data_IF_131745965955
#
_entry.id   IF_131745965955
#
_cell.length_a   1.000
_cell.length_b   1.000
_cell.length_c   1.000
_cell.angle_alpha   90.00
_cell.angle_beta   90.00
_cell.angle_gamma   90.00
#
_symmetry.space_group_name_H-M   'P 1'
#
loop_
_entity.id
_entity.type
_entity.pdbx_description
1 polymer ?
#
# COMPACT_ATOMS: atom_id res chain seq x y z
N UNK A 1 -15.92 20.44 6.86
CA UNK A 1 -14.62 20.35 7.67
C UNK A 1 -14.17 19.32 6.74
N UNK A 2 -12.86 19.81 6.25
CA UNK A 2 -12.04 19.00 4.92
C UNK A 2 -11.36 18.01 6.26
N UNK A 3 -11.32 16.52 5.34
CA UNK A 3 -11.32 15.65 6.23
C UNK A 3 -10.30 15.54 5.42
N UNK A 4 -9.02 15.79 4.77
CA UNK A 4 -7.50 15.44 4.13
C UNK A 4 -7.03 16.50 4.93
N UNK A 5 -6.22 16.00 5.24
CA UNK A 5 -5.55 17.67 6.50
C UNK A 5 -4.28 18.45 5.78
N UNK A 6 -4.29 17.11 4.40
CA UNK A 6 -3.23 17.49 3.88
C UNK A 6 -3.97 18.40 2.37
N UNK A 7 -5.11 18.72 2.13
CA UNK A 7 -5.61 18.45 0.44
C UNK A 7 -6.03 19.89 0.78
N UNK A 8 -6.12 20.40 -0.56
CA UNK A 8 -6.56 21.58 -1.31
C UNK A 8 -7.82 21.59 -1.75
N UNK A 9 -8.66 22.65 -1.48
CA UNK A 9 -10.40 22.29 -1.95
C UNK A 9 -10.33 22.48 -3.40
N UNK A 10 -9.49 23.25 -3.91
CA UNK A 10 -9.60 23.40 -5.05
C UNK A 10 -9.40 21.82 -6.43
N UNK A 11 -8.46 21.06 -5.86
CA UNK A 11 -7.76 20.44 -6.27
C UNK A 11 -8.84 18.86 -5.90
N UNK A 12 -9.90 18.69 -5.49
CA UNK A 12 -10.39 18.11 -5.12
C UNK A 12 -11.50 18.67 -6.17
N UNK A 13 -12.16 19.64 -6.00
CA UNK A 13 -13.17 20.10 -7.04
C UNK A 13 -12.95 19.22 -8.57
N UNK A 14 -11.89 19.76 -8.45
CA UNK A 14 -11.00 19.38 -10.42
C UNK A 14 -11.37 17.75 -10.61
N UNK A 15 -10.61 17.26 -9.52
CA UNK A 15 -11.08 15.56 -9.73
C UNK A 15 -12.13 15.21 -10.08
N UNK A 16 -13.19 15.70 -8.89
CA UNK A 16 -14.55 15.86 -9.15
C UNK A 16 -15.60 15.67 -10.06
N UNK A 17 -14.55 16.78 -10.76
CA UNK A 17 -15.46 17.05 -12.43
C UNK A 17 -14.72 16.48 -13.24
N UNK A 18 -13.47 15.88 -12.85
CA UNK A 18 -13.30 14.93 -14.09
C UNK A 18 -13.62 13.92 -13.94
N UNK A 19 -14.43 13.18 -12.99
CA UNK A 19 -14.96 11.89 -12.68
C UNK A 19 -16.09 12.18 -12.56
N UNK A 20 -16.87 13.09 -12.88
CA UNK A 20 -18.41 13.45 -12.98
C UNK A 20 -18.02 13.47 -15.01
N UNK A 21 -17.18 13.87 -15.19
CA UNK A 21 -17.34 14.05 -16.81
C UNK A 21 -17.15 12.65 -17.76
N UNK A 22 -16.45 12.13 -16.92
CA UNK A 22 -15.87 10.21 -17.60
C UNK A 22 -17.37 9.62 -16.98
N UNK A 23 -18.01 9.71 -15.96
CA UNK A 23 -19.09 9.26 -15.67
C UNK A 23 -20.49 9.42 -16.53
N UNK A 24 -20.07 10.44 -17.07
CA UNK A 24 -21.06 10.99 -17.77
C UNK A 24 -21.15 10.53 -19.69
N UNK A 25 -19.59 10.90 -19.64
CA UNK A 25 -19.38 9.91 -20.85
C UNK A 25 -19.74 8.44 -21.00
N UNK A 26 -19.48 7.57 -20.11
CA UNK A 26 -19.84 6.20 -19.94
C UNK A 26 -21.22 6.25 -20.09
N UNK A 27 -22.30 7.30 -19.53
CA UNK A 27 -23.47 7.04 -19.54
C UNK A 27 -24.61 7.81 -20.83
N UNK A 28 -23.70 8.30 -21.95
CA UNK A 28 -24.31 8.85 -23.14
C UNK A 28 -23.28 8.17 -24.13
N UNK A 29 -22.42 6.92 -23.97
CA UNK A 29 -21.91 6.51 -25.64
C UNK A 29 -22.67 5.69 -26.27
N UNK A 30 -22.87 5.86 -27.03
CA UNK A 30 -23.69 4.68 -27.98
C UNK A 30 -22.93 3.86 -28.75
N UNK A 31 -22.58 2.45 -28.31
CA UNK A 31 -21.40 2.00 -28.86
C UNK A 31 -21.74 0.95 -30.06
N UNK A 32 -20.44 1.45 -30.56
CA UNK A 32 -20.33 0.46 -31.75
C UNK A 32 -19.37 -0.82 -31.52
N UNK A 33 -18.73 -1.20 -31.11
CA UNK A 33 -17.78 -1.95 -30.74
C UNK A 33 -17.80 -2.67 -28.96
N UNK A 34 -18.28 -4.12 -29.20
CA UNK A 34 -17.87 -5.16 -27.83
C UNK A 34 -16.69 -4.54 -27.11
N UNK A 35 -15.68 -4.27 -27.45
CA UNK A 35 -14.61 -4.36 -26.49
C UNK A 35 -14.79 -2.72 -25.90
N UNK A 36 -15.09 -1.78 -26.64
CA UNK A 36 -14.85 -0.10 -26.41
C UNK A 36 -16.55 -0.45 -24.91
N UNK A 37 -17.73 -1.51 -25.11
CA UNK A 37 -18.72 -1.60 -24.46
C UNK A 37 -17.91 -2.24 -23.38
N UNK A 38 -17.22 -3.10 -23.47
CA UNK A 38 -16.47 -4.54 -21.32
C UNK A 38 -16.21 -3.35 -20.97
N UNK A 39 -14.90 -2.30 -21.45
CA UNK A 39 -14.15 -1.09 -20.95
C UNK A 39 -14.80 -0.67 -20.59
N UNK A 40 -15.76 0.37 -20.84
CA UNK A 40 -16.53 1.15 -20.55
C UNK A 40 -17.58 1.16 -19.02
N UNK A 41 -17.78 -0.56 -19.29
CA UNK A 41 -18.50 -1.01 -18.39
C UNK A 41 -18.06 -1.75 -16.63
N UNK A 42 -16.73 -2.28 -17.30
CA UNK A 42 -15.96 -2.73 -16.11
C UNK A 42 -14.99 -1.24 -15.54
N UNK A 43 -14.65 0.31 -16.00
CA UNK A 43 -14.64 1.37 -15.91
C UNK A 43 -15.79 2.11 -14.96
N UNK A 44 -17.18 1.70 -14.98
CA UNK A 44 -17.87 2.64 -14.20
C UNK A 44 -18.20 2.67 -12.85
N UNK A 45 -17.64 1.31 -11.86
CA UNK A 45 -17.67 1.25 -10.29
C UNK A 45 -16.22 2.04 -10.07
N UNK A 46 -15.15 2.11 -10.53
CA UNK A 46 -13.83 2.45 -10.22
C UNK A 46 -13.97 4.01 -10.53
N UNK A 47 -14.68 4.50 -10.73
CA UNK A 47 -14.82 6.01 -11.24
C UNK A 47 -15.97 6.66 -10.03
N UNK A 48 -16.71 5.68 -10.06
CA UNK A 48 -18.00 5.64 -8.82
C UNK A 48 -17.35 6.18 -7.38
N UNK A 49 -16.01 5.04 -7.25
CA UNK A 49 -15.37 4.60 -5.81
C UNK A 49 -14.84 6.04 -6.02
N UNK A 50 -13.83 6.32 -6.95
CA UNK A 50 -12.94 7.51 -6.70
C UNK A 50 -13.74 8.73 -6.61
N UNK A 51 -14.91 9.38 -7.35
CA UNK A 51 -15.71 10.13 -6.92
C UNK A 51 -15.89 10.44 -5.34
N UNK A 52 -16.66 8.91 -5.10
CA UNK A 52 -16.85 9.21 -3.83
C UNK A 52 -15.71 9.39 -2.82
N UNK A 53 -14.61 8.49 -2.91
CA UNK A 53 -13.70 9.11 -2.19
C UNK A 53 -13.09 10.50 -2.09
N UNK A 54 -12.71 11.16 -3.56
CA UNK A 54 -12.54 13.05 -3.27
C UNK A 54 -13.56 13.56 -2.64
N UNK A 55 -15.27 13.31 -2.18
CA UNK A 55 -16.10 13.57 -1.92
C UNK A 55 -15.88 13.28 -0.30
N UNK A 56 -15.45 12.42 0.03
CA UNK A 56 -14.92 12.25 1.21
C UNK A 56 -13.67 12.89 2.07
N UNK A 57 -12.69 12.99 1.02
CA UNK A 57 -11.73 13.82 0.95
C UNK A 57 -11.75 15.44 1.65
N UNK A 58 -12.38 15.59 0.38
CA UNK A 58 -13.25 17.35 0.84
C UNK A 58 -14.13 17.54 1.65
N UNK A 59 -14.47 16.49 2.55
CA UNK A 59 -15.14 16.81 3.83
C UNK A 59 -16.49 16.85 3.52
N UNK A 60 -17.19 16.03 2.49
CA UNK A 60 -18.82 16.18 2.27
C UNK A 60 -19.45 15.15 3.57
N UNK A 61 -21.13 15.54 3.65
CA UNK A 61 -21.02 14.73 4.58
C UNK A 61 -21.55 13.53 3.93
N UNK A 62 -21.06 12.01 5.07
CA UNK A 62 -21.20 11.04 4.69
C UNK A 62 -22.76 10.76 4.20
N UNK A 63 -23.45 11.04 4.41
CA UNK A 63 -25.43 11.28 3.85
C UNK A 63 -25.37 11.38 2.42
N UNK A 64 -24.63 12.34 2.32
CA UNK A 64 -24.95 13.00 0.80
C UNK A 64 -23.88 12.24 -0.39
N UNK A 65 -22.94 11.59 0.41
CA UNK A 65 -21.74 10.52 -0.66
C UNK A 65 -22.75 9.50 -0.67
N UNK A 66 -23.70 8.93 0.64
CA UNK A 66 -24.24 7.75 -0.09
C UNK A 66 -25.53 7.68 -0.24
N UNK A 67 -25.74 8.91 -0.25
CA UNK A 67 -27.13 8.77 -1.22
C UNK A 67 -26.84 8.97 -2.69
N UNK A 68 -25.73 9.89 -3.02
CA UNK A 68 -25.27 9.83 -4.61
C UNK A 68 -25.15 8.19 -4.66
N UNK A 69 -24.25 7.21 -3.96
CA UNK A 69 -24.11 5.91 -4.21
C UNK A 69 -25.41 5.06 -4.71
N UNK A 70 -26.30 5.73 -3.49
CA UNK A 70 -27.97 4.36 -3.51
C UNK A 70 -28.53 5.27 -5.17
N UNK A 71 -28.82 6.22 -5.14
CA UNK A 71 -29.44 6.68 -6.21
C UNK A 71 -29.04 6.94 -7.52
N UNK A 72 -27.55 7.16 -7.78
CA UNK A 72 -27.08 7.40 -9.42
C UNK A 72 -25.72 6.45 -9.39
N UNK A 73 -25.05 6.26 -8.43
CA UNK A 73 -23.42 5.57 -8.39
C UNK A 73 -23.76 3.82 -9.08
N UNK A 74 -24.06 3.04 -7.35
CA UNK A 74 -24.81 2.23 -7.82
C UNK A 74 -25.61 1.73 -8.92
N UNK A 75 -27.14 2.13 -9.25
CA UNK A 75 -27.71 1.91 -10.79
C UNK A 75 -27.12 1.84 -11.65
N UNK A 76 -25.91 2.96 -11.92
CA UNK A 76 -25.33 2.92 -13.15
C UNK A 76 -24.49 1.83 -13.35
N UNK A 77 -23.43 1.33 -12.01
CA UNK A 77 -22.81 0.02 -12.28
C UNK A 77 -23.85 -1.21 -12.68
N UNK A 78 -24.83 -1.02 -12.15
CA UNK A 78 -25.99 -1.88 -12.49
C UNK A 78 -26.40 -2.29 -13.96
N UNK A 79 -26.69 -0.86 -14.47
CA UNK A 79 -26.73 -0.96 -16.20
C UNK A 79 -25.81 -1.58 -16.77
N UNK A 80 -24.76 -1.04 -16.32
CA UNK A 80 -23.43 -1.63 -17.08
C UNK A 80 -22.94 -2.84 -17.28
N UNK A 81 -23.19 -3.49 -15.36
CA UNK A 81 -23.06 -5.11 -16.11
C UNK A 81 -23.90 -5.16 -16.71
N UNK A 82 -25.61 -4.84 -17.20
CA UNK A 82 -26.48 -5.58 -17.48
C UNK A 82 -26.31 -5.36 -19.34
N UNK A 83 -25.71 -4.28 -19.48
CA UNK A 83 -24.94 -4.35 -20.86
C UNK A 83 -24.03 -5.26 -21.36
N UNK A 84 -23.12 -5.68 -20.06
CA UNK A 84 -21.87 -6.43 -20.77
C UNK A 84 -22.55 -8.04 -21.01
N UNK A 85 -23.69 -8.20 -20.12
CA UNK A 85 -24.44 -9.66 -20.05
C UNK A 85 -25.02 -9.78 -21.32
N UNK A 86 -25.35 -8.64 -22.32
CA UNK A 86 -25.85 -8.91 -23.70
C UNK A 86 -24.97 -8.98 -24.42
N UNK A 87 -23.38 -8.79 -24.20
CA UNK A 87 -22.33 -9.17 -25.28
C UNK A 87 -22.59 -10.94 -25.61
N UNK A 88 -22.47 -10.92 -27.16
CA UNK A 88 -22.19 -12.27 -27.41
C UNK A 88 -20.87 -12.95 -26.24
N UNK A 89 -20.38 -14.73 -26.11
CA UNK A 89 -19.46 -15.42 -25.77
C UNK A 89 -18.60 -15.01 -26.63
N UNK A 90 -18.75 -15.16 -27.84
CA UNK A 90 -17.29 -14.90 -28.70
C UNK A 90 -16.78 -13.65 -28.93
N UNK A 91 -17.50 -12.50 -28.27
CA UNK A 91 -16.85 -10.98 -28.71
C UNK A 91 -16.03 -10.86 -27.37
N UNK A 92 -15.73 -11.88 -26.00
CA UNK A 92 -15.40 -11.39 -24.79
C UNK A 92 -13.99 -12.58 -24.99
N UNK A 93 -12.78 -12.17 -24.85
CA UNK A 93 -11.41 -12.50 -24.52
C UNK A 93 -11.32 -13.73 -23.24
N UNK A 94 -10.55 -14.73 -23.45
CA UNK A 94 -10.89 -15.94 -22.41
C UNK A 94 -10.60 -14.95 -20.69
N UNK A 95 -10.02 -14.23 -20.89
CA UNK A 95 -9.37 -13.65 -19.33
C UNK A 95 -10.51 -12.36 -19.12
N UNK A 96 -11.25 -12.09 -20.31
CA UNK A 96 -12.61 -11.10 -19.81
C UNK A 96 -13.86 -11.44 -19.16
N UNK A 97 -14.38 -13.09 -19.83
CA UNK A 97 -15.10 -13.95 -19.65
C UNK A 97 -15.42 -14.32 -18.26
N UNK A 98 -13.82 -14.33 -17.55
CA UNK A 98 -13.56 -14.94 -16.26
C UNK A 98 -13.21 -13.45 -15.10
N UNK A 99 -13.43 -12.33 -15.70
CA UNK A 99 -13.38 -11.44 -14.73
C UNK A 99 -14.30 -10.48 -14.18
N UNK A 100 -14.78 -10.32 -13.28
CA UNK A 100 -15.78 -10.19 -13.04
C UNK A 100 -16.35 -8.39 -13.36
N UNK A 101 -16.60 -7.67 -13.35
CA UNK A 101 -17.26 -6.30 -14.03
C UNK A 101 -17.35 -5.46 -12.74
N UNK A 102 -16.40 -4.85 -12.29
CA UNK A 102 -16.04 -4.02 -11.65
C UNK A 102 -15.01 -3.90 -10.62
N UNK A 103 -14.50 -3.66 -9.72
CA UNK A 103 -12.78 -3.71 -9.09
C UNK A 103 -12.44 -5.18 -8.80
N UNK A 104 -10.91 -4.83 -9.64
CA UNK A 104 -10.22 -5.78 -9.41
C UNK A 104 -8.53 -5.04 -8.12
N UNK A 105 -8.48 -6.26 -7.49
CA UNK A 105 -7.29 -5.94 -6.36
C UNK A 105 -5.68 -6.00 -7.13
N UNK A 106 -5.68 -4.30 -7.93
CA UNK A 106 -4.29 -4.22 -8.58
C UNK A 106 -3.75 -3.62 -7.57
N UNK A 107 -1.97 -3.31 -7.69
CA UNK A 107 -1.85 -2.83 -6.11
C UNK A 107 -1.70 -1.39 -6.29
N UNK A 108 -2.26 -0.54 -7.59
CA UNK A 108 -2.66 1.01 -7.05
C UNK A 108 -4.12 0.95 -6.92
N UNK A 109 -5.06 -0.06 -6.70
CA UNK A 109 -6.49 -0.47 -6.43
C UNK A 109 -6.66 -0.67 -5.52
N UNK A 110 -5.63 -0.94 -4.78
CA UNK A 110 -6.01 -1.57 -3.30
C UNK A 110 -6.77 -0.75 -2.03
N UNK A 111 -6.11 0.64 -2.36
CA UNK A 111 -6.96 1.60 -1.71
C UNK A 111 -8.19 1.65 -1.61
N UNK A 112 -8.88 1.88 -2.78
CA UNK A 112 -10.38 2.06 -3.26
C UNK A 112 -10.85 1.09 -2.97
N UNK A 113 -10.14 -0.15 -2.91
CA UNK A 113 -10.90 -1.42 -2.56
C UNK A 113 -11.10 -1.22 -0.93
N UNK A 114 -10.45 -0.87 -0.25
CA UNK A 114 -10.34 -0.59 1.56
C UNK A 114 -11.41 0.54 1.57
N UNK A 115 -11.16 1.87 0.70
CA UNK A 115 -12.26 2.63 0.82
C UNK A 115 -13.98 2.01 0.86
N UNK A 116 -14.01 1.42 -0.80
CA UNK A 116 -15.45 0.70 -0.78
C UNK A 116 -15.94 -0.30 -0.14
N UNK A 117 -15.16 -1.03 0.66
CA UNK A 117 -15.55 -2.13 1.87
C UNK A 117 -15.71 -1.68 2.95
N UNK A 118 -15.17 -0.14 3.23
CA UNK A 118 -15.27 0.20 4.59
C UNK A 118 -16.55 1.22 4.60
N UNK A 119 -16.90 2.11 3.36
CA UNK A 119 -18.20 2.56 3.34
C UNK A 119 -19.18 1.43 3.22
N UNK A 120 -19.44 0.14 2.39
CA UNK A 120 -20.40 -0.57 2.20
C UNK A 120 -20.33 -1.24 4.24
N UNK A 121 -19.39 -1.51 4.44
CA UNK A 121 -19.54 -2.28 5.80
C UNK A 121 -19.83 -0.61 7.03
N UNK A 122 -19.90 0.52 6.51
CA UNK A 122 -20.14 1.42 7.80
C UNK A 122 -21.58 1.80 7.10
N UNK A 123 -21.72 2.05 6.08
CA UNK A 123 -23.38 2.92 5.63
C UNK A 123 -23.99 1.63 4.86
N UNK A 124 -24.30 0.70 4.49
CA UNK A 124 -24.96 -0.11 3.55
C UNK A 124 -25.92 -0.64 4.95
N UNK A 125 -26.95 -0.65 5.41
CA UNK A 125 -28.11 -1.56 5.92
C UNK A 125 -28.25 -2.37 5.24
N UNK A 126 -28.40 -3.27 4.21
CA UNK A 126 -28.36 -4.23 3.21
C UNK A 126 -27.28 -5.13 3.81
N UNK A 127 -26.79 -6.87 3.78
CA UNK A 127 -25.98 -7.26 4.01
C UNK A 127 -25.58 -7.76 2.51
N UNK A 128 -26.69 -7.73 1.43
CA UNK A 128 -26.52 -8.15 0.56
C UNK A 128 -25.14 -8.02 -0.85
N UNK A 129 -25.25 -6.44 -0.69
CA UNK A 129 -23.87 -6.13 -1.15
C UNK A 129 -22.55 -6.65 -1.37
N UNK A 130 -22.55 -6.95 0.15
CA UNK A 130 -21.33 -7.06 0.88
C UNK A 130 -21.56 -8.80 0.93
N UNK A 131 -22.50 -9.73 1.05
CA UNK A 131 -22.50 -10.70 1.28
C UNK A 131 -22.22 -11.36 -0.63
N UNK A 132 -22.64 -10.79 -1.24
CA UNK A 132 -22.56 -10.74 -2.90
C UNK A 132 -21.44 -10.28 -4.04
N UNK A 133 -20.51 -9.78 -2.89
CA UNK A 133 -19.18 -9.48 -3.14
C UNK A 133 -18.19 -9.94 -4.38
N UNK A 134 -18.66 -11.02 -4.74
CA UNK A 134 -17.90 -11.96 -5.67
C UNK A 134 -18.45 -11.37 -6.85
N UNK A 135 -19.77 -10.63 -7.53
CA UNK A 135 -20.05 -10.32 -8.41
C UNK A 135 -19.22 -9.06 -8.90
N UNK A 136 -18.88 -8.09 -8.12
CA UNK A 136 -18.37 -6.89 -8.03
C UNK A 136 -16.80 -6.76 -7.94
N UNK A 137 -16.19 -7.36 -7.52
CA UNK A 137 -14.96 -7.45 -6.39
C UNK A 137 -14.19 -8.79 -6.80
N UNK A 138 -13.45 -8.43 -7.81
CA UNK A 138 -12.33 -9.60 -8.05
C UNK A 138 -11.04 -9.28 -7.53
N UNK A 139 -10.55 -10.18 -5.99
CA UNK A 139 -9.09 -10.15 -5.07
C UNK A 139 -8.30 -11.59 -6.01
N UNK A 140 -7.29 -10.94 -6.90
CA UNK A 140 -6.53 -11.84 -7.41
C UNK A 140 -4.97 -11.31 -7.76
N UNK A 141 -3.82 -11.49 -6.73
CA UNK A 141 -3.62 -12.90 -5.99
C UNK A 141 -4.81 -12.39 -4.79
N UNK A 142 -5.34 -13.77 -3.90
CA UNK A 142 -5.93 -13.73 -2.75
C UNK A 142 -5.02 -12.79 -1.89
N UNK A 143 -5.79 -12.10 -1.39
CA UNK A 143 -5.49 -10.77 -0.19
C UNK A 143 -6.09 -11.30 1.34
N UNK A 144 -4.87 -12.06 2.07
CA UNK A 144 -5.66 -12.74 3.61
C UNK A 144 -6.33 -11.14 4.05
N UNK A 145 -6.04 -10.19 4.17
CA UNK A 145 -6.48 -9.22 5.09
C UNK A 145 -8.10 -9.14 4.29
N UNK A 146 -8.38 -8.74 3.50
CA UNK A 146 -9.22 -8.67 2.43
C UNK A 146 -10.34 -9.84 3.59
N UNK A 147 -9.87 -11.16 2.59
CA UNK A 147 -10.46 -12.08 3.27
C UNK A 147 -10.89 -12.45 5.07
N UNK A 148 -9.65 -11.99 5.92
CA UNK A 148 -10.81 -11.82 7.42
C UNK A 148 -11.58 -11.23 7.63
N UNK A 149 -11.13 -9.50 6.96
CA UNK A 149 -12.37 -8.67 6.98
C UNK A 149 -13.74 -9.16 6.57
N UNK A 150 -13.72 -9.67 5.27
CA UNK A 150 -14.98 -10.16 4.44
C UNK A 150 -15.85 -11.36 5.58
N UNK A 151 -14.65 -12.16 6.18
CA UNK A 151 -15.22 -13.61 7.11
C UNK A 151 -15.89 -12.71 8.45
N UNK A 152 -15.16 -11.50 8.82
CA UNK A 152 -15.67 -10.76 9.79
C UNK A 152 -17.04 -10.58 10.12
N UNK A 153 -17.43 -10.33 8.73
CA UNK A 153 -19.20 -9.94 8.38
C UNK A 153 -19.91 -11.03 7.70
N UNK A 154 -19.53 -11.75 7.05
CA UNK A 154 -19.86 -12.87 6.63
C UNK A 154 -19.35 -14.09 6.94
N UNK A 155 -20.20 -15.30 7.78
CA UNK A 155 -19.57 -16.10 8.28
C UNK A 155 -19.47 -16.98 7.47
N UNK A 156 -19.67 -17.56 6.38
CA UNK A 156 -19.49 -18.38 5.41
C UNK A 156 -18.77 -18.06 4.57
N UNK A 157 -18.09 -17.16 4.41
CA UNK A 157 -16.67 -16.41 3.73
C UNK A 157 -16.20 -17.94 4.20
N UNK A 158 -14.88 -17.62 2.51
CA UNK A 158 -14.00 -18.95 2.71
C UNK A 158 -13.10 -18.02 1.66
N UNK A 159 -12.05 -17.92 2.92
CA UNK A 159 -10.63 -17.17 2.27
C UNK A 159 -9.75 -18.61 1.41
N UNK A 160 -8.62 -17.93 1.09
CA UNK A 160 -7.70 -18.66 0.51
C UNK A 160 -6.90 -19.86 1.44
N UNK A 161 -6.29 -20.51 0.57
CA UNK A 161 -5.45 -21.30 1.68
C UNK A 161 -3.97 -21.27 1.20
N UNK A 162 -3.79 -20.43 0.04
CA UNK A 162 -2.71 -20.06 -1.07
C UNK A 162 -3.11 -19.27 -0.96
N UNK A 163 -2.04 -17.98 0.09
CA UNK A 163 -2.06 -16.67 -0.06
C UNK A 163 -0.09 -16.79 -0.42
N UNK A 164 -0.03 -15.62 -1.27
CA UNK A 164 1.86 -15.53 -1.66
C UNK A 164 2.26 -14.70 -0.71
N UNK A 165 3.60 -14.48 0.04
CA UNK A 165 4.04 -14.20 0.31
C UNK A 165 4.55 -12.59 0.16
N UNK A 166 4.53 -12.08 -1.18
CA UNK A 166 4.51 -10.63 -1.86
C UNK A 166 3.62 -10.11 -1.23
N UNK A 167 2.47 -10.80 -1.27
CA UNK A 167 1.14 -10.34 -1.01
C UNK A 167 0.60 -9.66 0.07
N UNK A 168 1.28 -10.82 0.66
CA UNK A 168 0.85 -10.48 2.31
C UNK A 168 1.83 -9.91 3.17
N UNK A 169 3.41 -9.31 2.94
CA UNK A 169 4.44 -8.42 2.98
C UNK A 169 4.65 -7.45 2.59
N UNK A 170 3.56 -6.79 1.98
CA UNK A 170 3.36 -5.49 1.49
C UNK A 170 3.47 -4.43 2.69
N UNK A 171 4.22 -3.66 2.75
CA UNK A 171 5.01 -2.46 3.78
C UNK A 171 3.13 -1.86 4.57
N UNK A 172 2.44 -1.74 4.47
CA UNK A 172 1.18 -1.38 5.14
C UNK A 172 -0.11 -2.77 5.89
N UNK A 173 0.08 -3.53 4.94
CA UNK A 173 -0.87 -4.59 5.08
C UNK A 173 -0.58 -5.46 6.58
N UNK A 174 0.78 -5.85 6.22
CA UNK A 174 1.51 -6.63 7.45
C UNK A 174 1.37 -6.14 8.84
N UNK A 175 2.10 -5.13 9.14
CA UNK A 175 1.84 -4.61 10.80
C UNK A 175 0.67 -4.26 10.80
N UNK A 176 -0.89 -3.99 9.69
CA UNK A 176 -2.63 -4.05 10.48
C UNK A 176 -2.38 -5.67 10.55
N UNK A 177 -2.13 -7.01 10.06
CA UNK A 177 -1.76 -8.01 10.37
C UNK A 177 -1.62 -8.21 11.66
N UNK A 178 -0.59 -7.79 12.23
CA UNK A 178 0.45 -7.92 13.14
C UNK A 178 -0.80 -7.80 14.29
N UNK A 179 -0.67 -6.58 14.01
CA UNK A 179 -1.35 -5.69 15.96
C UNK A 179 -2.52 -6.43 15.64
N UNK A 180 -3.50 -7.07 14.67
CA UNK A 180 -4.32 -7.53 14.43
C UNK A 180 -4.20 -9.14 15.19
N UNK A 181 -3.08 -9.63 15.01
CA UNK A 181 -2.49 -11.46 15.78
C UNK A 181 -2.53 -10.73 17.38
N UNK A 182 -2.56 -9.82 17.76
CA UNK A 182 -2.17 -9.21 19.43
C UNK A 182 -3.42 -10.13 19.87
N UNK A 183 -2.96 -10.60 21.12
CA UNK A 183 -4.79 -10.95 22.14
C UNK A 183 -5.56 -9.73 22.12
N UNK A 184 -6.74 -9.78 22.06
CA UNK A 184 -7.70 -9.02 22.14
C UNK A 184 -7.67 -7.49 22.79
N UNK A 185 -7.34 -7.63 24.43
CA UNK A 185 -6.74 -6.39 25.21
C UNK A 185 -5.58 -5.72 25.01
N UNK A 186 -5.03 -6.14 24.09
CA UNK A 186 -3.45 -5.29 23.25
C UNK A 186 -4.04 -5.17 22.06
N UNK A 187 -4.66 -5.06 20.92
CA UNK A 187 -4.63 -4.64 19.88
C UNK A 187 -5.26 -3.32 19.58
N UNK A 188 -5.90 -2.45 20.78
CA UNK A 188 -5.94 -1.41 20.70
C UNK A 188 -4.71 -0.88 20.96
N UNK A 189 -3.98 -1.15 21.93
CA UNK A 189 -2.75 0.08 21.87
C UNK A 189 -1.93 -0.85 20.54
N UNK A 190 -1.41 -2.21 20.06
CA UNK A 190 -0.87 -2.23 18.98
C UNK A 190 -1.93 -1.29 17.48
N UNK A 191 -2.49 -1.60 17.65
CA UNK A 191 -3.35 -0.31 16.60
C UNK A 191 -3.05 1.19 16.83
N UNK A 192 -2.77 1.43 17.99
CA UNK A 192 -2.46 2.78 18.06
C UNK A 192 -1.09 2.96 17.82
N UNK A 193 -0.21 2.39 18.36
CA UNK A 193 1.15 2.14 17.81
C UNK A 193 1.28 2.15 16.12
N UNK A 194 0.49 1.24 15.33
CA UNK A 194 0.03 1.10 13.97
C UNK A 194 0.25 2.94 12.76
N UNK A 195 -0.77 3.32 13.84
CA UNK A 195 -1.70 4.88 13.40
C UNK A 195 -0.46 5.86 13.22
N UNK A 196 0.36 5.46 15.01
CA UNK A 196 1.76 6.69 14.90
C UNK A 196 2.39 6.63 14.06
N UNK A 197 2.69 5.07 13.26
CA UNK A 197 3.70 5.27 11.73
C UNK A 197 3.09 5.33 10.50
N UNK A 198 1.59 5.39 10.39
CA UNK A 198 0.62 5.43 9.06
C UNK A 198 1.30 6.28 8.11
N UNK A 199 1.89 7.37 8.36
CA UNK A 199 2.04 8.24 7.80
C UNK A 199 3.27 7.36 7.35
N UNK A 200 4.58 7.01 8.18
CA UNK A 200 5.68 6.81 7.24
C UNK A 200 5.25 5.52 6.67
N UNK A 201 4.56 4.78 6.92
CA UNK A 201 3.57 3.42 6.06
C UNK A 201 3.57 4.14 4.48
N UNK A 202 2.26 5.20 4.58
CA UNK A 202 2.23 5.82 3.35
C UNK A 202 2.98 6.52 2.27
N UNK A 203 4.64 7.15 2.73
CA UNK A 203 5.54 7.35 1.69
C UNK A 203 5.59 7.15 0.36
N UNK A 204 5.70 5.53 0.38
CA UNK A 204 5.85 4.58 -1.03
C UNK A 204 4.56 5.16 -1.93
N UNK A 205 3.26 5.39 -1.56
CA UNK A 205 2.16 5.86 -1.93
C UNK A 205 1.89 7.46 -1.97
N UNK A 206 3.28 7.98 -2.32
CA UNK A 206 3.34 9.82 -2.25
C UNK A 206 2.90 10.55 -1.15
N UNK A 207 2.48 9.76 0.41
CA UNK A 207 2.42 10.60 1.49
C UNK A 207 3.83 11.76 1.47
N UNK A 208 4.31 12.85 1.79
CA UNK A 208 5.31 13.44 2.55
C UNK A 208 4.96 14.43 3.24
N UNK A 209 5.27 14.87 4.30
CA UNK A 209 5.49 15.79 4.98
C UNK A 209 5.42 17.63 4.22
N UNK A 210 4.68 18.12 4.90
CA UNK A 210 4.75 19.85 4.38
C UNK A 210 4.77 19.62 2.70
N UNK A 211 3.87 18.93 1.71
CA UNK A 211 3.47 18.73 0.20
C UNK A 211 3.61 20.52 -0.02
N UNK A 212 4.54 21.12 -1.24
CA UNK A 212 4.60 21.51 -1.95
C UNK A 212 2.97 21.72 -2.55
N UNK A 213 1.79 22.84 -2.11
CA UNK A 213 0.84 23.13 -2.87
C UNK A 213 0.40 23.78 -4.34
N UNK A 214 1.85 23.62 -4.69
CA UNK A 214 1.77 23.86 -6.01
C UNK A 214 1.23 23.08 -7.26
N UNK A 215 0.09 23.50 -8.09
CA UNK A 215 -0.30 22.64 -8.89
C UNK A 215 0.18 21.68 -10.05
N UNK A 216 1.78 21.56 -9.61
CA UNK A 216 2.03 21.08 -10.74
C UNK A 216 3.91 19.97 -9.92
N UNK A 217 3.75 20.29 -8.56
CA UNK A 217 4.55 19.22 -8.09
C UNK A 217 4.28 18.16 -6.84
N UNK A 218 3.14 18.24 -6.21
CA UNK A 218 3.06 17.28 -5.24
C UNK A 218 1.21 16.54 -5.95
N UNK A 219 1.17 15.55 -6.60
CA UNK A 219 -0.64 15.32 -6.52
C UNK A 219 -1.25 15.53 -5.39
N UNK A 220 -2.66 15.30 -5.93
CA UNK A 220 -3.68 14.82 -4.58
C UNK A 220 -2.76 13.49 -3.71
N UNK A 221 -3.27 13.59 -2.62
CA UNK A 221 -3.00 12.38 -1.60
C UNK A 221 -4.15 12.43 -0.97
N UNK A 222 -5.37 11.41 -1.34
CA UNK A 222 -6.57 11.40 -1.21
C UNK A 222 -6.71 9.88 -0.32
N UNK A 223 -5.74 9.54 0.30
CA UNK A 223 -5.81 8.17 1.11
C UNK A 223 -5.76 8.55 3.23
N UNK A 224 -6.93 7.38 3.23
CA UNK A 224 -7.17 7.21 4.44
C UNK A 224 -6.93 6.03 5.48
N UNK A 225 -6.99 5.85 6.49
CA UNK A 225 -6.02 4.16 7.02
C UNK A 225 -7.74 3.49 6.88
N UNK A 226 -8.57 3.18 5.86
CA UNK A 226 -9.71 2.57 5.71
C UNK A 226 -9.84 1.56 6.06
N UNK A 227 -8.44 0.45 6.17
CA UNK A 227 -8.14 -0.84 6.47
C UNK A 227 -8.22 -0.88 7.66
N UNK A 228 -7.70 0.20 8.82
CA UNK A 228 -7.75 0.13 10.43
C UNK A 228 -9.43 0.40 10.78
N UNK A 229 -9.95 1.38 10.01
CA UNK A 229 -11.31 1.67 10.07
C UNK A 229 -12.19 0.49 9.80
N UNK A 230 -11.89 -0.41 9.07
CA UNK A 230 -12.90 -1.66 8.55
C UNK A 230 -12.31 -2.90 9.74
N UNK A 231 -10.70 -2.70 10.54
CA UNK A 231 -10.63 -3.59 11.11
C UNK A 231 -11.25 -3.60 12.91
N UNK A 232 -10.97 -2.09 13.13
CA UNK A 232 -12.41 -1.62 14.58
C UNK A 232 -13.38 -2.06 14.52
N UNK A 233 -14.28 -2.01 13.17
CA UNK A 233 -15.12 -2.28 13.25
C UNK A 233 -15.52 -3.69 13.29
N UNK A 234 -14.26 -4.61 12.61
CA UNK A 234 -14.79 -6.41 12.68
C UNK A 234 -14.51 -6.61 13.72
N UNK A 235 -13.63 -6.06 14.68
CA UNK A 235 -12.66 -6.88 15.88
C UNK A 235 -13.31 -5.75 17.23
N UNK A 236 -14.25 -5.20 16.76
CA UNK A 236 -15.16 -3.92 17.92
C UNK A 236 -14.01 -3.52 19.26
N UNK A 237 -12.81 -3.25 18.03
CA UNK A 237 -11.42 -2.64 18.86
C UNK A 237 -11.58 -0.96 19.87
N UNK A 238 -11.39 -0.59 20.93
CA UNK A 238 -11.49 0.70 21.27
C UNK A 238 -10.21 1.52 20.48
N UNK A 239 -10.77 2.83 19.71
CA UNK A 239 -10.09 3.71 18.90
C UNK A 239 -10.23 4.60 19.62
N UNK A 240 -10.21 4.58 20.86
CA UNK A 240 -9.93 6.08 21.59
C UNK A 240 -8.71 6.71 21.77
N UNK A 241 -7.91 5.80 21.88
CA UNK A 241 -5.72 6.56 21.22
C UNK A 241 -5.76 7.06 20.79
N UNK A 242 -6.28 6.73 19.49
CA UNK A 242 -5.87 7.40 18.19
C UNK A 242 -7.20 7.71 16.90
N UNK A 243 -8.09 7.42 17.57
CA UNK A 243 -9.32 8.50 17.52
C UNK A 243 -9.25 9.87 16.96
N UNK A 244 -7.80 10.65 17.17
CA UNK A 244 -7.89 11.86 16.70
C UNK A 244 -6.87 12.30 15.35
N UNK A 245 -6.59 10.75 14.94
CA UNK A 245 -5.29 11.01 14.09
C UNK A 245 -5.82 11.36 12.96
N UNK A 246 -5.38 12.23 12.26
CA UNK A 246 -6.03 13.12 11.12
C UNK A 246 -6.52 11.94 9.98
N UNK A 247 -6.05 11.09 9.50
CA UNK A 247 -6.05 10.11 8.40
C UNK A 247 -7.37 8.76 9.06
N UNK A 248 -7.70 9.10 10.46
CA UNK A 248 -8.62 7.72 10.42
C UNK A 248 -9.76 8.36 10.37
N UNK A 249 -10.30 7.29 9.85
CA UNK A 249 -11.88 7.10 9.86
C UNK A 249 -12.99 7.34 10.18
N UNK A 250 -12.87 8.09 11.74
CA UNK A 250 -13.90 7.79 12.82
C UNK A 250 -15.14 8.19 12.78
N UNK A 251 -15.28 9.09 11.49
CA UNK A 251 -16.60 9.01 11.28
C UNK A 251 -17.66 8.08 10.49
N UNK A 252 -16.67 7.10 9.76
CA UNK A 252 -17.18 5.90 9.10
C UNK A 252 -17.73 4.87 10.48
N UNK A 253 -16.16 4.53 11.52
CA UNK A 253 -16.75 3.92 12.92
C UNK A 253 -18.06 4.39 13.27
N UNK A 254 -17.82 5.80 13.77
CA UNK A 254 -19.04 6.38 14.61
C UNK A 254 -20.30 5.65 14.07
N UNK A 255 -20.65 6.01 12.58
CA UNK A 255 -21.55 5.94 11.98
C UNK A 255 -22.04 4.51 12.00
N UNK A 256 -21.34 3.03 12.06
CA UNK A 256 -21.04 1.92 11.80
C UNK A 256 -21.89 1.51 13.19
N UNK A 257 -21.22 1.88 14.64
CA UNK A 257 -21.68 1.76 16.11
C UNK A 257 -22.87 2.21 16.05
N UNK A 258 -22.97 3.55 15.36
CA UNK A 258 -24.32 3.91 15.86
C UNK A 258 -25.62 3.20 15.12
N UNK A 259 -25.80 2.73 13.65
CA UNK A 259 -26.55 2.93 12.88
C UNK A 259 -26.41 1.28 12.40
N UNK A 260 -25.59 0.34 12.08
CA UNK A 260 -25.26 -0.59 11.47
C UNK A 260 -25.10 -1.54 12.42
N UNK A 261 -24.07 -1.66 13.28
CA UNK A 261 -23.85 -2.74 14.06
C UNK A 261 -24.87 -3.89 14.55
N UNK A 262 -25.56 -3.13 15.04
CA UNK A 262 -26.97 -4.20 15.59
C UNK A 262 -27.42 -4.89 14.97
N UNK A 263 -27.33 -4.33 13.35
CA UNK A 263 -27.89 -5.68 12.63
C UNK A 263 -26.87 -6.13 11.91
N UNK A 264 -25.84 -5.86 11.51
CA UNK A 264 -24.52 -6.22 11.07
C UNK A 264 -24.34 -7.23 11.51
N UNK A 265 -23.59 -6.98 13.22
CA UNK A 265 -22.93 -8.30 13.72
C UNK A 265 -23.38 -8.60 14.91
N UNK A 266 -24.85 -8.39 14.74
CA UNK A 266 -25.77 -9.11 15.89
C UNK A 266 -25.12 -10.08 16.41
N UNK A 267 -24.88 -11.03 15.96
CA UNK A 267 -24.36 -12.47 15.89
C UNK A 267 -23.47 -12.34 17.08
N UNK A 268 -22.96 -11.52 17.71
CA UNK A 268 -21.85 -11.06 18.19
C UNK A 268 -22.19 -9.71 19.21
N UNK A 269 -21.95 -10.44 20.73
CA UNK A 269 -21.90 -9.04 22.16
C UNK A 269 -21.08 -7.86 21.79
N UNK A 270 -21.44 -6.96 22.56
CA UNK A 270 -20.78 -5.53 22.41
C UNK A 270 -19.06 -5.48 23.19
N UNK A 271 -18.02 -5.15 22.45
CA UNK A 271 -16.73 -5.82 23.08
C UNK A 271 -15.87 -6.96 22.30
N UNK A 272 -16.93 -7.61 22.11
CA UNK A 272 -16.58 -8.78 21.22
C UNK A 272 -16.38 -8.66 19.79
N UNK A 273 -14.71 -9.04 19.26
CA UNK A 273 -14.48 -9.21 18.23
C UNK A 273 -14.85 -9.95 17.35
N UNK A 274 -14.72 -10.11 15.78
CA UNK A 274 -14.74 -11.51 14.72
C UNK A 274 -13.94 -12.47 15.68
N UNK A 275 -14.73 -13.62 16.34
CA UNK A 275 -13.72 -14.73 16.97
C UNK A 275 -12.24 -15.28 15.79
N UNK A 276 -11.94 -14.93 14.88
CA UNK A 276 -11.02 -14.93 14.01
C UNK A 276 -10.05 -15.16 14.61
N UNK A 277 -9.08 -16.12 15.12
CA UNK A 277 -7.72 -16.61 15.57
C UNK A 277 -6.87 -15.59 14.15
N UNK A 278 -6.27 -14.80 14.05
CA UNK A 278 -5.40 -14.54 13.24
C UNK A 278 -3.96 -15.12 13.64
N UNK A 279 -3.40 -16.14 13.23
CA UNK A 279 -2.19 -16.06 13.80
C UNK A 279 -1.28 -15.35 13.10
N UNK A 280 -0.06 -14.84 14.09
CA UNK A 280 0.85 -13.71 13.89
C UNK A 280 1.56 -14.24 12.83
N UNK A 281 2.01 -12.91 12.17
CA UNK A 281 2.77 -13.37 10.67
C UNK A 281 4.20 -13.93 11.42
N UNK A 282 4.41 -14.37 10.16
CA UNK A 282 5.45 -15.52 10.49
C UNK A 282 6.72 -15.01 10.45
N UNK A 283 7.56 -13.92 11.75
CA UNK A 283 8.67 -13.42 12.08
C UNK A 283 9.39 -13.44 10.78
N UNK A 284 9.83 -12.33 10.18
CA UNK A 284 10.94 -12.24 9.02
C UNK A 284 12.36 -13.46 9.82
N UNK A 285 12.19 -14.66 8.67
CA UNK A 285 13.27 -15.30 9.28
C UNK A 285 15.10 -14.81 8.82
N UNK A 286 15.72 -14.24 9.39
CA UNK A 286 16.97 -14.16 9.34
C UNK A 286 17.78 -15.02 9.88
N UNK A 287 18.42 -15.29 8.27
CA UNK A 287 19.24 -16.34 8.48
C UNK A 287 20.37 -15.75 8.76
N UNK A 288 21.22 -16.98 9.01
CA UNK A 288 22.91 -16.40 10.19
C UNK A 288 23.60 -16.93 8.40
N UNK A 289 24.20 -15.32 8.26
CA UNK A 289 24.71 -15.27 7.54
C UNK A 289 26.18 -15.67 7.30
N UNK A 290 26.78 -15.98 8.37
CA UNK A 290 28.20 -16.96 8.13
C UNK A 290 28.11 -18.45 7.85
N UNK A 291 26.45 -19.11 8.17
CA UNK A 291 26.48 -20.07 7.86
C UNK A 291 25.49 -20.08 6.72
N UNK A 292 25.12 -19.67 5.74
CA UNK A 292 25.04 -19.36 4.34
C UNK A 292 25.72 -20.46 3.41
N UNK A 293 24.85 -21.14 2.40
CA UNK A 293 25.21 -21.98 1.55
C UNK A 293 25.26 -20.73 -0.04
N UNK A 294 24.29 -19.87 0.23
CA UNK A 294 23.99 -18.97 -1.05
C UNK A 294 25.20 -18.59 -1.58
N UNK A 295 25.57 -18.28 -3.59
CA UNK A 295 26.44 -18.33 -3.75
C UNK A 295 26.07 -17.02 -5.24
N UNK A 296 26.93 -16.36 -5.53
CA UNK A 296 26.94 -15.55 -6.76
C UNK A 296 25.58 -14.08 -6.61
N UNK A 297 24.53 -14.28 -7.40
CA UNK A 297 23.62 -12.88 -7.15
C UNK A 297 23.06 -13.56 -6.05
N UNK A 298 22.25 -14.54 -5.53
CA UNK A 298 21.41 -14.69 -4.36
C UNK A 298 22.36 -14.77 -3.18
N UNK A 299 23.39 -14.78 -2.95
CA UNK A 299 24.48 -14.40 -2.12
C UNK A 299 24.49 -13.00 -1.77
N UNK A 300 24.79 -12.25 -2.89
CA UNK A 300 24.86 -11.08 -3.43
C UNK A 300 23.32 -9.94 -2.30
N UNK A 301 21.98 -10.61 -2.97
CA UNK A 301 20.89 -10.39 -2.48
C UNK A 301 20.99 -10.74 -0.97
N UNK A 302 21.34 -11.91 -0.29
CA UNK A 302 21.02 -12.53 0.79
C UNK A 302 21.66 -10.92 1.53
N UNK A 303 22.88 -10.86 1.13
CA UNK A 303 24.08 -9.59 1.82
C UNK A 303 23.17 -8.47 2.04
N UNK A 304 22.44 -7.59 0.72
CA UNK A 304 22.02 -6.46 0.46
C UNK A 304 20.78 -6.93 1.80
N UNK A 305 20.33 -7.91 1.40
CA UNK A 305 19.06 -8.23 2.63
C UNK A 305 19.35 -8.13 3.90
N UNK A 306 20.24 -8.32 4.51
CA UNK A 306 20.99 -8.63 5.97
C UNK A 306 20.35 -10.21 6.30
N UNK A 307 20.58 -10.99 5.65
CA UNK A 307 19.95 -12.48 5.75
C UNK A 307 18.37 -12.30 5.79
N UNK A 308 17.77 -11.58 5.46
CA UNK A 308 16.19 -11.70 5.83
C UNK A 308 15.79 -12.75 4.71
N UNK A 309 15.41 -13.81 4.95
CA UNK A 309 15.46 -14.77 3.89
C UNK A 309 14.21 -14.55 2.90
N UNK A 310 13.30 -14.05 3.86
CA UNK A 310 11.94 -13.86 3.31
C UNK A 310 11.39 -12.51 2.07
N UNK A 311 12.39 -11.31 2.35
CA UNK A 311 13.26 -10.26 1.33
C UNK A 311 14.28 -11.18 -0.11
N UNK A 312 14.40 -11.42 0.67
CA UNK A 312 15.62 -12.24 -0.57
C UNK A 312 14.57 -13.19 -1.08
N UNK A 313 13.56 -13.81 -1.11
CA UNK A 313 13.12 -14.32 -2.15
C UNK A 313 11.92 -13.61 -2.83
N UNK A 314 11.61 -12.64 -2.07
CA UNK A 314 11.07 -11.80 -2.77
C UNK A 314 11.53 -11.18 -3.95
N UNK A 315 13.02 -10.69 -3.84
CA UNK A 315 13.62 -9.94 -5.16
C UNK A 315 13.77 -10.81 -6.26
N UNK A 316 13.93 -12.53 -5.35
CA UNK A 316 14.02 -13.56 -6.49
C UNK A 316 13.38 -13.62 -7.38
N UNK A 317 12.42 -13.97 -6.45
CA UNK A 317 11.37 -13.79 -7.65
C UNK A 317 10.64 -12.76 -8.64
N UNK A 318 11.46 -11.56 -8.34
CA UNK A 318 10.92 -10.39 -9.76
C UNK A 318 11.98 -10.37 -10.56
N UNK A 319 13.61 -10.61 -10.13
CA UNK A 319 14.46 -10.47 -10.51
C UNK A 319 15.20 -11.74 -10.89
N UNK A 320 14.76 -12.62 -10.73
CA UNK A 320 15.45 -13.65 -11.28
C UNK A 320 16.86 -14.63 -10.53
N UNK A 321 18.02 -15.05 -10.77
CA UNK A 321 19.09 -15.40 -10.78
C UNK A 321 19.97 -15.42 -11.63
N UNK A 322 20.61 -13.49 -12.12
CA UNK A 322 21.23 -13.49 -13.42
C UNK A 322 22.33 -14.07 -13.14
N UNK A 323 23.37 -14.24 -13.82
CA UNK A 323 24.62 -13.97 -14.07
C UNK A 323 25.36 -12.38 -13.85
N UNK A 324 24.56 -11.99 -14.43
CA UNK A 324 25.05 -10.31 -14.69
C UNK A 324 23.42 -9.52 -14.60
N UNK A 325 23.61 -8.67 -14.20
CA UNK A 325 22.25 -7.77 -13.96
C UNK A 325 22.46 -6.93 -15.18
N UNK A 326 21.51 -6.86 -15.69
CA UNK A 326 21.34 -6.54 -17.24
C UNK A 326 19.82 -4.89 -16.72
N UNK A 327 19.06 -5.36 -15.91
CA UNK A 327 17.73 -4.66 -15.29
C UNK A 327 18.20 -4.19 -14.35
N UNK A 328 18.92 -3.28 -14.00
CA UNK A 328 19.14 -2.53 -12.34
C UNK A 328 18.10 -1.87 -11.99
N UNK A 329 17.28 -0.93 -12.53
CA UNK A 329 16.20 -0.20 -12.24
C UNK A 329 15.12 -1.59 -11.47
N UNK A 330 14.73 -2.89 -11.79
CA UNK A 330 14.38 -3.74 -11.79
C UNK A 330 14.63 -4.16 -9.88
N UNK A 331 15.52 -4.18 -9.77
CA UNK A 331 17.05 -4.85 -9.24
C UNK A 331 16.67 -3.57 -8.06
N UNK A 332 16.77 -2.96 -8.15
CA UNK A 332 16.77 -1.74 -7.16
C UNK A 332 15.73 -1.34 -6.82
N UNK A 333 14.36 -1.40 -7.53
CA UNK A 333 12.62 -1.34 -7.39
C UNK A 333 12.20 -2.67 -5.99
N UNK A 334 12.94 -3.91 -6.71
CA UNK A 334 12.60 -4.93 -5.82
C UNK A 334 13.03 -5.19 -4.45
N UNK A 335 14.31 -4.17 -4.33
CA UNK A 335 14.77 -4.15 -3.09
C UNK A 335 14.38 -3.20 -2.49
N UNK A 336 14.30 -2.47 -2.68
CA UNK A 336 13.16 -0.95 -2.04
C UNK A 336 11.63 -1.25 -1.79
N UNK A 337 10.83 -2.09 -2.54
CA UNK A 337 9.59 -2.55 -1.75
C UNK A 337 10.10 -3.60 -0.43
N UNK A 338 10.92 -4.18 -0.73
CA UNK A 338 11.71 -4.65 0.02
C UNK A 338 12.25 -4.00 1.67
N UNK A 339 12.12 -3.06 1.37
CA UNK A 339 12.68 -1.97 2.38
C UNK A 339 14.36 -2.11 2.82
N UNK A 340 14.90 -2.68 1.45
CA UNK A 340 16.77 -3.16 1.79
C UNK A 340 17.23 -2.18 0.58
N UNK A 341 16.98 -1.33 0.17
CA UNK A 341 17.93 -0.71 -0.17
C UNK A 341 16.79 1.02 -0.18
N UNK A 342 18.08 1.93 -0.95
CA UNK A 342 17.58 3.52 -1.76
C UNK A 342 17.40 3.78 -2.92
N UNK A 343 16.54 3.97 -3.62
CA UNK A 343 16.22 4.02 -4.91
C UNK A 343 15.81 5.08 -4.82
N UNK A 344 15.89 6.74 -5.17
CA UNK A 344 15.26 7.62 -5.04
C UNK A 344 15.79 8.28 -5.94
N UNK A 345 14.77 9.45 -6.59
CA UNK A 345 15.01 10.57 -8.08
C UNK A 345 15.86 11.12 -7.30
N UNK A 346 17.23 12.19 -8.18
CA UNK A 346 18.31 13.21 -8.35
C UNK A 346 18.08 14.05 -7.17
N UNK A 347 16.71 14.98 -7.19
CA UNK A 347 16.01 15.43 -6.26
C UNK A 347 15.03 15.17 -5.41
N UNK A 348 15.02 13.82 -5.00
CA UNK A 348 13.74 13.68 -4.19
C UNK A 348 14.34 13.00 -2.97
N UNK A 349 14.74 14.12 -2.51
CA UNK A 349 15.05 14.24 -0.66
C UNK A 349 13.85 13.52 -0.11
N UNK A 350 12.52 13.67 -0.15
CA UNK A 350 11.58 12.99 0.90
C UNK A 350 11.24 11.99 0.85
N UNK A 351 11.76 10.82 -0.43
CA UNK A 351 11.62 9.33 -0.73
C UNK A 351 12.82 8.93 -0.03
N UNK A 352 14.33 9.63 -0.28
CA UNK A 352 15.38 9.21 0.50
C UNK A 352 15.02 9.42 1.75
N UNK A 353 14.83 10.14 2.67
CA UNK A 353 15.12 10.42 3.79
C UNK A 353 14.15 9.14 4.42
N UNK A 354 12.74 9.00 3.70
CA UNK A 354 11.94 7.50 4.34
C UNK A 354 13.03 6.45 3.98
N UNK A 355 13.25 6.31 2.91
CA UNK A 355 14.00 4.70 2.53
C UNK A 355 15.19 4.73 3.30
N UNK A 356 15.43 6.01 3.93
CA UNK A 356 16.73 5.82 4.91
C UNK A 356 16.50 5.22 6.23
N UNK A 357 15.67 5.47 6.44
CA UNK A 357 14.26 5.67 7.71
C UNK A 357 14.10 3.54 7.77
N UNK A 358 13.45 3.51 6.62
CA UNK A 358 13.12 2.54 6.48
C UNK A 358 14.26 1.30 6.39
N UNK A 359 15.18 1.35 5.71
CA UNK A 359 16.86 0.78 5.62
C UNK A 359 17.34 0.63 7.06
N UNK A 360 17.20 1.45 8.00
CA UNK A 360 17.82 1.46 9.60
C UNK A 360 16.53 0.22 10.32
N UNK A 361 15.68 0.55 10.22
CA UNK A 361 14.75 -0.39 10.73
C UNK A 361 14.99 -1.06 10.15
N UNK A 362 14.61 -2.35 8.95
CA UNK A 362 15.59 -3.14 8.23
C UNK A 362 16.49 -4.01 8.71
N UNK A 363 17.34 -3.17 9.01
CA UNK A 363 18.31 -3.52 9.96
C UNK A 363 18.60 -4.14 11.49
N UNK A 364 17.38 -3.40 12.22
CA UNK A 364 17.14 -3.38 13.38
C UNK A 364 18.23 -2.58 14.20
N UNK A 365 18.74 -1.61 13.86
CA UNK A 365 20.08 -0.99 14.74
C UNK A 365 19.33 0.43 15.54
N UNK A 366 18.30 0.36 15.11
CA UNK A 366 17.47 1.51 16.03
C UNK A 366 17.02 2.88 15.18
N UNK A 367 16.01 3.72 15.31
CA UNK A 367 15.60 4.87 14.17
C UNK A 367 16.74 5.78 13.79
N UNK A 368 16.56 5.63 12.67
CA UNK A 368 17.58 7.01 11.78
C UNK A 368 16.73 7.96 11.73
N UNK A 369 17.08 9.01 12.07
CA UNK A 369 16.63 10.59 12.15
C UNK A 369 17.03 11.15 10.99
N UNK A 370 17.19 11.61 9.73
CA UNK A 370 17.85 12.64 8.92
C UNK A 370 17.95 13.77 9.52
N UNK A 371 19.16 14.38 9.10
CA UNK A 371 19.81 15.96 9.86
C UNK A 371 18.45 16.98 9.41
N UNK A 372 18.72 17.93 10.47
CA UNK A 372 17.71 18.84 10.28
C UNK A 372 17.95 19.86 9.08
N UNK A 373 16.47 20.57 8.55
CA UNK A 373 16.38 20.75 6.96
C UNK A 373 17.37 21.95 6.33
N UNK A 374 18.71 21.61 6.46
CA UNK A 374 19.66 22.54 6.15
C UNK A 374 20.68 21.74 4.69
N UNK A 375 20.36 21.50 3.35
CA UNK A 375 19.40 22.26 2.39
C UNK A 375 18.23 21.96 2.71
N UNK A 376 16.93 22.65 2.42
CA UNK A 376 15.86 22.40 2.81
C UNK A 376 15.58 20.96 2.10
N UNK A 377 15.90 20.82 0.81
CA UNK A 377 15.20 19.74 -0.34
C UNK A 377 16.32 19.98 -1.61
N UNK A 378 16.20 18.63 -2.01
CA UNK A 378 16.99 18.53 -3.33
C UNK A 378 18.27 17.70 -3.34
N UNK A 379 19.13 17.32 -4.61
CA UNK A 379 20.59 16.87 -4.25
C UNK A 379 21.23 16.80 -3.32
N UNK A 380 21.12 18.45 -3.10
CA UNK A 380 22.10 18.42 -2.10
C UNK A 380 21.97 17.86 -0.42
N UNK A 381 20.42 17.94 0.21
CA UNK A 381 19.50 17.60 0.91
C UNK A 381 19.85 15.94 0.68
N UNK A 382 19.43 15.19 -0.33
CA UNK A 382 19.72 13.71 -1.08
C UNK A 382 21.35 13.28 0.08
N UNK A 383 22.44 14.25 -0.34
CA UNK A 383 23.61 14.11 -0.18
C UNK A 383 23.70 14.24 1.67
N UNK A 384 23.35 15.09 2.21
CA UNK A 384 23.55 15.67 3.38
C UNK A 384 23.19 14.14 4.50
N UNK A 385 21.52 13.43 3.99
CA UNK A 385 21.00 12.40 4.15
C UNK A 385 22.11 11.31 4.42
N UNK A 386 22.26 11.33 3.45
CA UNK A 386 23.21 9.59 2.90
C UNK A 386 24.56 9.48 3.58
N UNK A 387 25.40 11.02 3.83
CA UNK A 387 26.61 11.36 4.62
C UNK A 387 25.93 10.56 6.36
N UNK A 388 24.96 11.51 6.69
CA UNK A 388 24.38 10.84 8.22
C UNK A 388 24.37 10.02 8.02
N UNK A 389 23.17 8.99 7.38
CA UNK A 389 22.82 7.60 7.30
C UNK A 389 24.36 6.63 7.42
N UNK A 390 25.25 6.93 6.47
CA UNK A 390 26.50 6.49 6.51
C UNK A 390 27.79 6.22 8.06
N UNK A 391 27.43 7.55 8.56
CA UNK A 391 28.04 7.78 9.76
C UNK A 391 27.67 7.54 10.72
N UNK A 392 26.26 7.55 10.82
CA UNK A 392 25.06 6.95 12.03
C UNK A 392 24.86 5.55 11.75
N UNK A 393 25.31 4.45 11.00
CA UNK A 393 25.44 3.43 10.33
C UNK A 393 26.83 2.30 11.22
N UNK A 394 27.74 3.18 10.44
CA UNK A 394 29.26 3.09 10.57
C UNK A 394 29.29 2.64 12.07
N UNK A 395 29.11 3.23 13.31
CA UNK A 395 29.61 2.33 14.69
C UNK A 395 28.71 1.75 14.68
N UNK A 396 27.09 1.32 14.14
CA UNK A 396 26.46 0.13 14.29
C UNK A 396 26.96 -1.28 13.55
N UNK A 397 27.80 -1.56 12.87
CA UNK A 397 28.54 -2.67 12.39
C UNK A 397 27.99 -2.84 10.91
N UNK A 398 27.45 -1.31 10.51
CA UNK A 398 27.14 -1.36 8.61
C UNK A 398 28.06 -0.37 7.72
N UNK A 399 27.83 -0.69 6.85
CA UNK A 399 28.22 0.48 5.69
C UNK A 399 27.57 0.45 4.42
N UNK A 400 27.41 1.70 4.61
CA UNK A 400 26.59 2.32 3.66
C UNK A 400 27.02 2.39 2.29
N UNK A 401 26.53 2.03 1.07
CA UNK A 401 27.51 1.34 -0.36
C UNK A 401 26.56 1.96 -1.43
N UNK A 402 26.88 2.92 -2.35
CA UNK A 402 26.74 3.89 -3.13
C UNK A 402 26.21 2.55 -4.73
N UNK A 403 25.47 2.42 -5.10
CA UNK A 403 25.57 1.59 -6.33
C UNK A 403 25.03 2.27 -7.86
N UNK A 404 26.07 2.68 -8.64
CA UNK A 404 26.41 3.25 -9.38
C UNK A 404 25.79 2.64 -10.73
N UNK A 405 25.25 3.37 -11.11
CA UNK A 405 24.69 3.11 -12.87
C UNK A 405 24.55 3.97 -14.04
N UNK A 406 25.47 5.25 -13.61
CA UNK A 406 25.56 6.73 -13.77
C UNK A 406 24.24 7.42 -14.53
N UNK A 407 23.07 6.62 -13.82
CA UNK A 407 21.98 8.19 -13.51
C UNK A 407 22.70 8.93 -12.69
N UNK A 408 21.10 9.73 -12.55
CA UNK A 408 21.27 11.22 -11.85
C UNK A 408 20.54 10.75 -10.31
N UNK A 409 20.08 9.41 -10.57
CA UNK A 409 19.22 9.05 -9.18
C UNK A 409 20.22 8.34 -7.90
N UNK A 410 19.39 7.88 -6.79
CA UNK A 410 20.52 7.94 -5.53
C UNK A 410 19.95 6.50 -5.25
N UNK A 411 21.18 5.89 -5.52
CA UNK A 411 21.02 4.42 -5.22
C UNK A 411 21.78 3.63 -3.66
N UNK A 412 21.22 2.75 -3.11
CA UNK A 412 22.31 2.63 -1.52
C UNK A 412 21.80 1.39 -1.51
N UNK A 413 22.92 0.82 -0.46
CA UNK A 413 22.41 -0.73 0.32
C UNK A 413 23.38 -0.06 1.51
N UNK A 414 22.51 -0.89 2.52
CA UNK A 414 23.50 -1.35 3.81
C UNK A 414 23.63 -2.44 4.32
N UNK A 415 25.36 -2.90 4.25
CA UNK A 415 25.55 -4.22 4.72
C UNK A 415 26.33 -4.06 5.86
N UNK A 416 26.32 -5.55 6.01
CA UNK A 416 27.21 -5.32 7.43
C UNK A 416 29.07 -5.18 7.02
N UNK A 417 29.89 -4.49 7.79
CA UNK A 417 30.94 -4.41 7.94
C UNK A 417 31.84 -5.50 7.65
N UNK A 418 31.06 -6.78 8.28
CA UNK A 418 32.30 -7.97 7.77
C UNK A 418 31.75 -8.55 6.61
N UNK A 419 30.83 -8.30 6.12
CA UNK A 419 30.88 -8.86 4.96
C UNK A 419 30.54 -7.93 3.50
N UNK A 420 31.48 -6.83 3.61
CA UNK A 420 31.79 -5.60 2.60
C UNK A 420 32.60 -6.77 1.73
N UNK A 421 33.79 -7.03 2.15
CA UNK A 421 34.93 -7.32 0.76
C UNK A 421 34.12 -7.92 -0.11
N UNK A 422 33.50 -9.07 0.74
CA UNK A 422 32.17 -10.36 0.11
C UNK A 422 31.32 -9.70 -1.20
N UNK A 423 30.41 -8.65 -0.78
CA UNK A 423 29.51 -7.95 -1.23
C UNK A 423 30.20 -7.10 -2.50
N UNK A 424 31.48 -6.45 -2.41
CA UNK A 424 32.08 -5.64 -3.43
C UNK A 424 32.61 -6.54 -4.38
N UNK A 425 32.77 -7.85 -4.57
CA UNK A 425 33.61 -8.90 -4.75
C UNK A 425 32.14 -9.89 -5.94
N UNK A 426 31.65 -10.13 -5.05
CA UNK A 426 29.94 -10.25 -6.15
C UNK A 426 29.28 -9.15 -7.10
N UNK A 427 29.50 -7.73 -6.22
CA UNK A 427 29.21 -6.75 -7.17
C UNK A 427 29.84 -6.47 -8.72
N UNK A 428 31.12 -6.81 -8.70
CA UNK A 428 32.14 -6.64 -9.61
C UNK A 428 31.71 -7.91 -10.84
N UNK A 429 31.29 -9.07 -9.71
CA UNK A 429 30.97 -10.11 -10.69
C UNK A 429 29.65 -10.42 -11.47
N UNK A 430 28.70 -9.28 -10.93
CA UNK A 430 27.61 -9.16 -11.57
C UNK A 430 27.63 -8.26 -12.33
N UNK A 431 28.44 -7.45 -12.59
CA UNK A 431 28.96 -5.47 -13.28
C UNK A 431 28.39 -4.77 -13.15
N UNK A 432 27.91 -4.61 -11.35
CA UNK A 432 27.78 -3.82 -10.66
C UNK A 432 28.53 -2.67 -10.64
N UNK A 433 28.89 -1.46 -10.44
CA UNK A 433 29.75 -0.16 -10.14
C UNK A 433 29.10 -0.17 -8.66
N UNK A 434 30.28 -0.35 -7.73
CA UNK A 434 30.00 0.41 -6.49
C UNK A 434 30.87 1.76 -6.50
N UNK A 435 30.81 2.52 -5.14
CA UNK A 435 31.27 3.53 -4.97
C UNK A 435 31.34 3.29 -3.18
N UNK A 436 32.07 3.89 -2.68
CA UNK A 436 31.79 5.13 -0.79
C UNK A 436 31.04 6.15 -0.68
N UNK A 437 30.38 6.25 -0.05
CA UNK A 437 29.63 7.60 -0.37
C UNK A 437 30.62 8.79 -0.33
N UNK A 438 31.41 8.69 0.19
CA UNK A 438 32.93 9.67 0.60
C UNK A 438 33.19 10.20 -0.90
N UNK A 439 33.28 8.86 -1.76
CA UNK A 439 34.05 9.42 -3.62
C UNK A 439 32.66 9.66 -4.26
N UNK A 440 31.20 9.34 -3.70
CA UNK A 440 30.20 9.11 -4.66
C UNK A 440 29.26 10.48 -4.23
N UNK A 441 29.44 11.36 -3.15
CA UNK A 441 29.00 12.40 -2.58
C UNK A 441 29.77 13.92 -2.59
N UNK A 442 31.15 13.59 -2.28
CA UNK A 442 32.01 14.76 -2.35
C UNK A 442 32.56 15.54 -3.55
N UNK A 443 30.99 16.08 -3.96
CA UNK A 443 31.45 16.72 -5.00
C UNK A 443 30.99 18.41 -5.01
#
# INVERSE_FOLDING_TARGET
>A
MMRDPDGKLETYEEDIRLQIYVLNHFSRNEHRDNTVRWNNSSGVLPYVIEYMLFRYGRGDPLADIWSYFEKDGWPSYQRAVALVKQLPPQSLDEGQRRTPIGLATRESAALEVHFFLALLICMDQSPERLMNHRNWLRVNPPRRFIDVMLKSFIPNHQGSSNYKSSTERKWWTSPLMNALAHPPEQRSAALADHMNNWHRLMRPLGWKPNRDPALEKDGLFCDFAFEVAMAVCAYDIDDSSFRDHPHYPRDLVDHYRQHIRHTRDAWRAEGLGAGIELPPPVPPKRVDLAKSKRKNFARWVELACDGYDDALESVLETTGKPRKIQDFFQLLEALQDAGHAIHADGKDSDTLDSQAADLADARGIGPFEAPDSDPPQGGARCTAILRALHAWAAPRGYQLIDLDDQDDAWHAVLVKAEYHDEFLALSQTLGLRTRKPQQAYLD
#
